data_IF_309681204119
#
_entry.id   IF_309681204119
#
_cell.length_a   1.000
_cell.length_b   1.000
_cell.length_c   1.000
_cell.angle_alpha   90.00
_cell.angle_beta   90.00
_cell.angle_gamma   90.00
#
_symmetry.space_group_name_H-M   'P 1'
#
loop_
_entity.id
_entity.type
_entity.pdbx_description
1 polymer ?
#
# COMPACT_ATOMS: atom_id res chain seq x y z
N UNK A 1 7.87 7.22 -3.51
CA UNK A 1 7.42 8.40 -2.09
C UNK A 1 7.45 9.57 -2.41
N UNK A 2 6.13 10.21 -2.38
CA UNK A 2 5.94 11.22 -3.10
C UNK A 2 5.22 12.41 -1.24
N UNK A 3 6.34 12.84 -0.93
CA UNK A 3 5.51 14.23 0.30
C UNK A 3 4.78 15.29 0.46
N UNK A 4 4.46 15.67 -0.52
CA UNK A 4 4.82 17.16 -1.24
C UNK A 4 2.61 17.23 -1.90
N UNK A 5 1.83 18.25 -1.64
CA UNK A 5 1.10 18.05 -2.41
C UNK A 5 0.49 19.85 -2.95
N UNK A 6 -0.85 20.04 -3.40
CA UNK A 6 -1.71 21.29 -3.58
C UNK A 6 -3.22 20.93 -3.65
N UNK A 7 -3.74 22.37 -3.64
CA UNK A 7 -4.72 22.29 -3.68
C UNK A 7 -5.35 21.18 -4.83
N UNK A 8 -6.86 20.29 -4.04
CA UNK A 8 -7.17 19.34 -5.44
C UNK A 8 -7.62 19.91 -6.41
N UNK A 9 -7.83 21.82 -6.51
CA UNK A 9 -8.62 22.42 -7.78
C UNK A 9 -7.71 22.65 -8.22
N UNK A 10 -6.62 22.95 -7.88
CA UNK A 10 -5.48 23.71 -8.51
C UNK A 10 -4.61 23.63 -9.41
N UNK A 11 -3.91 24.11 -10.44
CA UNK A 11 -3.45 23.43 -11.60
C UNK A 11 -2.07 23.89 -11.23
N UNK A 12 -1.10 22.48 -11.18
CA UNK A 12 -1.58 21.42 -11.96
C UNK A 12 -2.07 20.15 -11.58
N UNK A 13 -3.26 19.95 -10.56
CA UNK A 13 -3.28 18.87 -9.64
C UNK A 13 -3.53 17.78 -10.36
N UNK A 14 -4.72 18.30 -11.76
CA UNK A 14 -4.97 16.86 -12.62
C UNK A 14 -4.14 16.18 -13.73
N UNK A 15 -2.72 16.95 -14.20
CA UNK A 15 -1.58 16.50 -14.36
C UNK A 15 -1.15 15.78 -13.06
N UNK A 16 -0.75 15.75 -12.23
CA UNK A 16 -0.02 15.25 -10.84
C UNK A 16 -0.88 13.68 -11.40
N UNK A 17 -2.14 13.80 -10.50
CA UNK A 17 -2.93 12.51 -10.47
C UNK A 17 -2.92 11.83 -11.67
N UNK A 18 -2.77 11.91 -13.04
CA UNK A 18 -2.79 11.37 -14.36
C UNK A 18 -1.03 11.03 -14.36
N UNK A 19 -0.06 11.50 -13.81
CA UNK A 19 1.04 11.22 -14.04
C UNK A 19 1.22 10.09 -13.09
N UNK A 20 0.59 10.04 -11.58
CA UNK A 20 0.78 9.49 -10.82
C UNK A 20 0.11 8.16 -10.83
N UNK A 21 -1.34 8.03 -11.65
CA UNK A 21 -1.91 6.99 -12.04
C UNK A 21 -0.92 6.02 -13.48
N UNK A 22 -0.29 6.81 -14.22
CA UNK A 22 0.21 6.27 -15.16
C UNK A 22 1.71 5.63 -14.66
N UNK A 23 2.49 6.13 -13.50
CA UNK A 23 3.28 5.41 -12.91
C UNK A 23 2.48 4.19 -12.37
N UNK A 24 1.89 4.00 -11.70
CA UNK A 24 1.44 2.75 -11.47
C UNK A 24 0.79 1.16 -12.38
N UNK A 25 -0.08 1.85 -13.49
CA UNK A 25 -0.70 1.33 -14.26
C UNK A 25 -0.09 1.00 -15.17
N UNK A 26 1.05 2.08 -15.85
CA UNK A 26 1.47 1.70 -16.84
C UNK A 26 2.95 1.29 -16.75
N UNK A 27 3.47 1.64 -15.40
CA UNK A 27 5.38 1.41 -15.46
C UNK A 27 5.12 0.67 -14.29
N UNK A 28 4.07 0.14 -13.49
CA UNK A 28 4.75 -0.95 -12.47
C UNK A 28 5.35 -0.67 -11.16
N UNK A 29 4.84 1.15 -11.42
CA UNK A 29 5.96 1.54 -10.14
C UNK A 29 5.35 1.97 -8.65
N UNK A 30 4.77 1.59 -7.47
CA UNK A 30 4.41 1.89 -6.41
C UNK A 30 4.01 3.06 -6.10
N UNK A 31 3.00 3.79 -6.04
CA UNK A 31 3.29 5.29 -5.56
C UNK A 31 2.68 5.54 -4.47
N UNK A 32 3.52 5.58 -3.28
CA UNK A 32 3.02 6.21 -2.14
C UNK A 32 2.96 7.50 -1.86
N UNK A 33 2.25 8.35 -1.11
CA UNK A 33 2.04 10.02 -1.30
C UNK A 33 1.22 10.28 0.16
N UNK A 34 1.82 11.40 0.62
CA UNK A 34 1.23 11.98 1.59
C UNK A 34 -0.31 12.19 1.75
N UNK A 35 -0.78 12.63 2.44
CA UNK A 35 -2.43 12.60 2.82
C UNK A 35 -2.69 14.22 2.74
N UNK A 36 -1.70 14.94 3.16
CA UNK A 36 -1.82 16.42 3.45
C UNK A 36 -1.61 16.91 5.08
N UNK A 37 -1.80 17.94 5.09
CA UNK A 37 -1.54 19.14 6.55
C UNK A 37 -2.22 19.45 7.35
N UNK A 38 -3.60 19.44 6.64
CA UNK A 38 -4.69 20.68 6.49
C UNK A 38 -5.78 20.17 7.18
N UNK A 39 -5.60 18.89 8.22
CA UNK A 39 -6.77 18.38 9.25
C UNK A 39 -7.85 18.24 8.58
N UNK A 40 -7.86 18.39 6.89
CA UNK A 40 -8.97 18.59 6.81
C UNK A 40 -9.50 17.14 5.68
N UNK A 41 -9.64 17.69 4.04
CA UNK A 41 -9.78 16.56 3.12
C UNK A 41 -8.31 15.55 2.86
N UNK A 42 -8.32 15.25 2.00
CA UNK A 42 -6.84 14.44 1.30
C UNK A 42 -6.47 15.57 0.12
N UNK A 43 -5.46 16.02 -0.06
CA UNK A 43 -4.84 16.77 -1.05
C UNK A 43 -4.70 15.78 -2.35
N UNK A 44 -4.49 16.52 -3.58
CA UNK A 44 -3.64 16.56 -4.55
C UNK A 44 -2.19 15.85 -4.08
N UNK A 45 -1.49 14.90 -4.59
CA UNK A 45 -2.16 13.86 -5.27
C UNK A 45 -2.24 12.60 -4.98
N UNK A 46 -2.49 12.90 -3.39
CA UNK A 46 -2.88 11.78 -2.56
C UNK A 46 -4.26 11.28 -2.73
N UNK A 47 -5.01 11.96 -3.57
CA UNK A 47 -6.48 12.02 -4.30
C UNK A 47 -6.77 11.21 -5.19
N UNK A 48 -5.50 10.85 -5.62
CA UNK A 48 -5.16 10.19 -7.29
C UNK A 48 -5.41 8.75 -6.70
N UNK A 49 -6.46 7.97 -8.02
CA UNK A 49 -7.20 6.72 -8.11
C UNK A 49 -6.36 5.69 -7.86
N UNK A 50 -5.07 5.35 -7.94
CA UNK A 50 -3.78 4.33 -7.76
C UNK A 50 -2.56 4.81 -6.83
N UNK A 51 -2.81 5.96 -5.99
CA UNK A 51 -2.31 7.02 -4.97
C UNK A 51 -2.29 5.58 -3.88
N UNK A 52 -1.21 5.24 -3.37
CA UNK A 52 -1.24 4.60 -1.71
C UNK A 52 -1.04 5.65 -0.48
N UNK A 53 -2.38 6.25 -0.59
CA UNK A 53 -2.24 7.64 0.27
C UNK A 53 -2.00 6.97 2.00
N UNK A 54 -1.17 8.00 2.36
CA UNK A 54 -0.32 7.97 3.85
C UNK A 54 -1.23 9.14 4.83
N UNK A 55 -1.25 8.57 6.17
CA UNK A 55 -2.14 9.57 6.93
C UNK A 55 -0.94 9.48 7.87
N UNK A 56 -1.31 10.18 9.52
CA UNK A 56 -0.25 10.56 10.03
C UNK A 56 -0.53 10.30 11.48
N UNK A 57 -0.06 9.62 12.29
CA UNK A 57 -0.66 9.56 14.09
C UNK A 57 0.70 9.62 14.72
N UNK A 58 0.35 10.50 16.22
CA UNK A 58 1.28 9.90 16.75
C UNK A 58 1.79 8.89 17.46
N UNK A 59 2.77 9.03 18.65
CA UNK A 59 3.28 7.60 19.40
C UNK A 59 2.14 7.00 19.94
N UNK A 60 1.24 7.74 20.33
CA UNK A 60 -0.05 6.75 21.18
C UNK A 60 -1.29 6.29 20.03
N UNK A 61 -1.30 6.19 18.71
CA UNK A 61 -2.07 5.87 17.99
C UNK A 61 -3.14 6.61 17.49
N UNK A 62 -3.21 7.93 18.52
CA UNK A 62 -3.72 8.99 17.68
C UNK A 62 -3.95 10.03 16.58
N UNK A 63 -4.59 9.48 15.62
CA UNK A 63 -4.16 10.81 14.09
C UNK A 63 -3.88 11.70 14.84
N UNK A 64 -3.10 12.49 13.87
CA UNK A 64 -2.44 13.76 14.64
C UNK A 64 -3.21 14.87 13.46
N UNK A 65 -3.77 16.39 14.52
CA UNK A 65 -4.65 17.24 14.23
C UNK A 65 -4.48 17.79 12.69
N UNK A 66 -2.76 17.89 12.02
CA UNK A 66 -2.77 18.14 11.34
C UNK A 66 -3.06 17.30 10.02
N UNK A 67 -3.70 15.61 10.15
CA UNK A 67 -3.50 14.64 9.15
C UNK A 67 -4.93 14.96 8.63
N UNK A 68 -4.87 15.38 6.94
CA UNK A 68 -5.92 14.98 5.92
C UNK A 68 -6.52 13.77 6.06
N UNK A 69 -7.80 13.55 6.23
CA UNK A 69 -8.42 12.36 5.94
C UNK A 69 -9.28 12.30 5.25
N UNK A 70 -10.10 11.60 4.67
CA UNK A 70 -10.54 10.98 3.87
C UNK A 70 -11.06 9.30 2.99
N UNK A 71 -11.81 9.59 1.99
CA UNK A 71 -12.21 7.92 1.75
C UNK A 71 -10.90 7.28 0.88
N UNK A 72 -9.83 8.10 0.03
CA UNK A 72 -8.85 8.24 -0.49
C UNK A 72 -7.66 7.49 0.56
N UNK A 73 -7.69 7.98 1.85
CA UNK A 73 -7.01 7.44 2.57
C UNK A 73 -6.79 5.72 2.82
N UNK A 74 -5.15 5.08 2.57
CA UNK A 74 -5.31 3.77 2.79
C UNK A 74 -4.66 3.01 4.06
N UNK A 75 -3.62 3.73 4.83
CA UNK A 75 -3.00 3.39 6.05
C UNK A 75 -2.61 4.92 6.81
N UNK A 76 -2.52 4.77 8.21
CA UNK A 76 -1.36 5.73 8.71
C UNK A 76 -0.48 5.33 8.93
N UNK A 77 0.67 6.17 9.46
CA UNK A 77 2.43 5.84 10.10
C UNK A 77 2.81 7.07 10.96
N UNK A 78 3.24 6.80 11.46
CA UNK A 78 3.74 7.92 13.02
C UNK A 78 4.70 9.20 12.14
N UNK A 79 3.88 9.97 12.26
CA UNK A 79 4.30 11.52 11.22
C UNK A 79 4.25 12.30 12.43
N UNK A 80 4.49 12.47 14.09
CA UNK A 80 4.31 13.43 14.84
C UNK A 80 5.97 13.14 15.34
N UNK A 81 6.67 14.49 15.82
CA UNK A 81 7.94 14.32 16.50
C UNK A 81 8.80 13.50 15.93
N UNK A 82 8.39 13.02 14.52
CA UNK A 82 9.62 11.92 14.31
C UNK A 82 11.22 12.67 14.07
N UNK A 83 11.95 11.88 14.31
CA UNK A 83 13.28 12.24 14.63
C UNK A 83 14.15 12.01 13.21
N UNK A 84 14.72 13.27 12.91
CA UNK A 84 15.35 13.12 11.47
C UNK A 84 16.49 13.96 11.37
N UNK A 85 17.35 14.14 10.74
CA UNK A 85 18.58 15.40 10.30
C UNK A 85 17.93 16.21 9.65
N UNK A 86 17.95 17.22 9.55
CA UNK A 86 17.92 18.61 8.99
C UNK A 86 18.94 18.97 7.52
N UNK A 87 19.44 19.70 6.79
CA UNK A 87 20.26 19.82 5.61
C UNK A 87 21.73 20.25 6.22
N UNK A 88 21.64 20.53 7.49
CA UNK A 88 23.01 21.16 8.71
C UNK A 88 23.85 20.02 8.85
N UNK A 89 22.72 18.54 9.00
CA UNK A 89 23.05 17.61 10.03
C UNK A 89 22.60 17.40 11.40
N UNK A 90 22.06 18.14 11.38
CA UNK A 90 21.28 18.17 12.76
C UNK A 90 20.28 17.06 13.02
N UNK A 91 20.18 16.56 14.31
CA UNK A 91 18.92 15.98 14.93
C UNK A 91 17.88 16.89 15.05
N UNK A 92 16.60 16.45 14.35
CA UNK A 92 15.44 17.44 14.81
C UNK A 92 14.58 16.40 14.69
N UNK A 93 13.40 17.40 15.47
CA UNK A 93 11.93 16.86 15.44
C UNK A 93 11.23 17.16 14.72
N UNK A 94 10.38 16.39 14.03
CA UNK A 94 9.49 16.52 12.72
C UNK A 94 8.15 16.17 12.49
N UNK A 95 7.23 17.01 12.04
CA UNK A 95 5.87 16.66 12.33
C UNK A 95 5.45 16.39 10.64
N UNK A 96 4.64 15.87 10.15
CA UNK A 96 3.94 16.23 8.46
C UNK A 96 3.51 14.76 8.51
N UNK A 97 2.60 14.88 7.54
CA UNK A 97 2.30 12.78 7.07
C UNK A 97 3.59 12.77 5.56
N UNK A 98 4.16 14.07 5.35
CA UNK A 98 5.06 14.39 4.63
C UNK A 98 6.70 13.29 5.17
N UNK A 99 6.28 12.70 6.58
CA UNK A 99 7.63 11.77 7.31
C UNK A 99 6.82 10.48 7.69
N UNK A 100 5.44 10.33 7.55
CA UNK A 100 4.99 9.24 7.47
C UNK A 100 4.77 8.41 6.19
N UNK A 101 4.52 9.26 4.76
CA UNK A 101 5.26 8.87 3.74
C UNK A 101 6.45 7.85 3.67
N UNK A 102 8.06 8.46 3.88
CA UNK A 102 8.90 7.71 3.71
C UNK A 102 8.76 6.30 4.28
N UNK A 103 8.68 6.33 5.72
CA UNK A 103 8.25 5.26 6.32
C UNK A 103 7.69 4.22 5.76
N UNK A 104 6.08 4.51 5.41
CA UNK A 104 5.22 3.44 4.44
C UNK A 104 6.35 2.99 3.51
N UNK A 105 6.83 3.95 2.62
CA UNK A 105 7.87 3.72 1.40
C UNK A 105 9.07 2.80 1.74
N UNK A 106 9.20 2.65 2.94
CA UNK A 106 10.20 1.54 2.93
C UNK A 106 9.86 0.36 3.72
N UNK A 107 8.53 0.47 4.41
CA UNK A 107 7.95 -0.74 4.34
C UNK A 107 7.73 -1.92 3.21
N UNK A 108 7.35 -0.91 1.93
CA UNK A 108 6.90 -1.35 0.36
C UNK A 108 8.34 -1.77 -0.04
N UNK A 109 9.32 -1.51 0.26
CA UNK A 109 10.78 -1.37 -0.46
C UNK A 109 11.01 -2.62 0.28
N UNK A 110 10.87 -3.05 1.78
CA UNK A 110 11.34 -4.19 2.63
C UNK A 110 10.40 -5.62 1.82
N UNK A 111 9.08 -5.59 1.70
CA UNK A 111 8.34 -6.49 0.97
C UNK A 111 9.13 -6.88 -0.60
N UNK A 112 9.20 -5.53 -1.44
CA UNK A 112 9.81 -5.73 -2.72
C UNK A 112 10.77 -6.10 -2.79
N UNK A 113 11.90 -6.53 -1.75
CA UNK A 113 13.41 -7.26 -2.03
C UNK A 113 12.82 -8.82 -1.91
N UNK A 114 11.66 -9.27 -1.87
CA UNK A 114 11.85 -10.68 -1.36
C UNK A 114 10.15 -10.94 -2.70
N UNK A 115 9.79 -9.78 -3.01
CA UNK A 115 8.47 -9.99 -3.42
C UNK A 115 8.61 -9.56 -4.96
N UNK A 116 7.89 -9.65 -6.10
CA UNK A 116 7.81 -8.97 -7.42
C UNK A 116 6.53 -9.00 -7.24
N UNK A 117 5.35 -8.14 -6.19
CA UNK A 117 3.90 -8.02 -6.27
C UNK A 117 3.97 -6.62 -7.29
N UNK A 118 2.79 -6.82 -7.86
CA UNK A 118 2.29 -5.78 -8.73
C UNK A 118 2.00 -4.45 -7.92
N UNK A 119 2.01 -3.10 -8.19
CA UNK A 119 1.75 -2.46 -7.23
C UNK A 119 0.21 -2.48 -6.85
N UNK A 120 -0.77 -2.72 -7.69
CA UNK A 120 -1.82 -3.35 -7.02
C UNK A 120 -2.26 -3.82 -6.02
N UNK A 121 -1.80 -4.72 -6.02
CA UNK A 121 -1.24 -6.19 -4.93
C UNK A 121 -0.45 -6.35 -3.76
N UNK A 122 0.46 -5.19 -3.80
CA UNK A 122 1.21 -4.85 -2.73
C UNK A 122 -0.25 -3.62 -2.17
N UNK A 123 -0.33 -2.99 -2.46
CA UNK A 123 -1.39 -2.53 -1.99
C UNK A 123 -2.44 -3.14 -1.38
N UNK A 124 -2.82 -4.00 -1.75
CA UNK A 124 -4.07 -4.47 -0.69
C UNK A 124 -3.67 -5.67 0.01
N UNK A 125 -2.18 -5.84 -0.12
CA UNK A 125 -1.30 -6.70 1.14
C UNK A 125 -1.29 -5.90 2.10
N UNK A 126 -0.95 -4.34 1.90
CA UNK A 126 -0.57 -3.48 2.84
C UNK A 126 -1.67 -2.58 3.71
N UNK A 127 -3.23 -2.85 2.73
CA UNK A 127 -4.69 -2.47 3.85
C UNK A 127 -4.62 -3.38 4.32
N UNK A 128 -4.24 -4.68 3.86
CA UNK A 128 -5.43 -6.03 4.69
C UNK A 128 -4.42 -6.98 5.51
N UNK A 129 -3.30 -6.21 5.68
CA UNK A 129 -1.90 -6.80 6.97
C UNK A 129 -1.84 -5.14 8.09
N UNK A 130 -2.71 -4.25 7.77
CA UNK A 130 -2.33 -3.46 8.26
C UNK A 130 -3.37 -3.33 10.01
N UNK A 131 -2.67 -2.74 11.18
CA UNK A 131 -3.16 -3.07 12.35
C UNK A 131 -4.17 -1.69 12.45
N UNK A 132 -5.32 -2.54 12.48
CA UNK A 132 -6.92 -1.84 12.21
C UNK A 132 -6.90 -0.74 13.82
N UNK A 133 -7.31 0.37 13.46
CA UNK A 133 -7.45 1.77 14.44
C UNK A 133 -8.52 2.35 13.94
N UNK A 134 -9.56 2.66 15.72
CA UNK A 134 -10.68 3.77 15.45
C UNK A 134 -11.58 2.74 14.94
N UNK A 135 -12.14 2.64 13.55
CA UNK A 135 -13.87 1.80 13.28
C UNK A 135 -13.48 0.38 13.06
N UNK A 136 -13.71 -0.51 13.60
CA UNK A 136 -13.81 -1.94 12.84
C UNK A 136 -13.19 -2.01 11.24
N UNK A 137 -12.31 -2.08 10.53
CA UNK A 137 -12.07 -1.93 8.75
C UNK A 137 -11.89 -0.95 8.77
N UNK A 138 -11.98 -0.54 7.28
CA UNK A 138 -11.89 0.75 6.70
C UNK A 138 -12.72 2.17 7.34
N UNK A 139 -12.09 2.85 7.85
CA UNK A 139 -12.19 4.49 8.39
C UNK A 139 -11.75 5.20 7.63
N UNK A 140 -12.89 7.06 7.50
CA UNK A 140 -12.15 7.96 6.58
C UNK A 140 -10.64 8.25 7.36
N UNK A 141 -10.42 8.32 8.62
CA UNK A 141 -9.49 9.18 9.87
C UNK A 141 -8.42 8.19 10.01
N UNK A 142 -8.47 6.57 9.94
CA UNK A 142 -7.25 5.63 9.84
C UNK A 142 -7.14 5.28 8.78
N UNK A 143 -8.16 4.99 7.48
CA UNK A 143 -7.82 3.91 6.24
C UNK A 143 -8.31 2.70 6.97
N UNK A 144 -7.39 1.60 6.67
CA UNK A 144 -7.39 0.51 6.90
C UNK A 144 -6.60 0.52 8.47
N UNK A 145 -5.86 1.32 8.98
CA UNK A 145 -5.06 1.53 10.28
C UNK A 145 -3.69 1.51 10.02
N UNK A 146 -2.93 1.25 11.12
CA UNK A 146 -1.48 1.87 11.14
C UNK A 146 -0.69 0.48 10.54
N UNK A 147 0.34 0.80 9.59
CA UNK A 147 1.04 0.23 8.53
C UNK A 147 1.77 -1.06 9.72
N UNK A 148 1.55 -1.92 8.79
CA UNK A 148 2.45 -3.03 9.86
C UNK A 148 3.44 -4.06 8.57
N UNK A 149 4.59 -3.72 8.93
CA UNK A 149 5.54 -4.42 7.75
C UNK A 149 5.92 -5.80 8.22
N UNK A 150 5.44 -6.45 9.03
CA UNK A 150 6.05 -7.55 9.78
C UNK A 150 4.68 -8.59 8.78
N UNK A 151 3.66 -7.95 9.14
CA UNK A 151 2.71 -8.59 8.85
C UNK A 151 2.50 -8.58 7.32
N UNK A 152 2.71 -7.78 6.74
CA UNK A 152 2.76 -7.91 5.41
C UNK A 152 3.82 -8.64 4.90
N UNK A 153 4.87 -8.92 5.29
CA UNK A 153 6.33 -9.40 4.98
C UNK A 153 5.95 -10.48 4.92
N UNK A 154 5.16 -11.27 6.34
CA UNK A 154 4.95 -12.96 6.33
C UNK A 154 3.77 -13.19 5.76
N UNK A 155 3.17 -12.62 5.79
CA UNK A 155 1.68 -13.08 4.50
C UNK A 155 2.28 -13.00 3.43
N UNK A 156 2.70 -11.92 2.55
CA UNK A 156 3.61 -12.32 0.95
C UNK A 156 4.54 -13.29 1.31
N UNK A 157 5.17 -13.63 2.11
CA UNK A 157 6.26 -15.08 2.03
C UNK A 157 4.80 -16.45 1.85
N UNK A 158 3.92 -16.12 2.42
CA UNK A 158 3.09 -17.53 2.63
C UNK A 158 2.10 -17.42 1.61
N UNK A 159 2.53 -16.47 0.66
CA UNK A 159 1.32 -16.82 -0.68
C UNK A 159 2.27 -16.95 -2.05
N UNK A 160 3.61 -16.30 -1.54
CA UNK A 160 4.57 -16.86 -2.33
C UNK A 160 4.76 -18.31 -2.08
N UNK A 161 5.03 -18.69 -1.32
CA UNK A 161 5.57 -20.47 -1.20
C UNK A 161 4.07 -21.29 -1.69
N UNK A 162 2.92 -21.01 -1.37
CA UNK A 162 2.16 -21.27 -1.81
C UNK A 162 1.70 -21.66 -3.50
N UNK A 163 1.88 -20.16 -3.88
CA UNK A 163 2.15 -20.20 -5.81
C UNK A 163 3.28 -21.13 -6.34
N UNK A 164 4.47 -21.58 -5.19
CA UNK A 164 4.99 -22.02 -6.28
C UNK A 164 5.50 -23.53 -5.92
N UNK A 165 4.94 -24.05 -4.90
CA UNK A 165 4.23 -25.13 -4.53
C UNK A 165 2.94 -25.74 -5.54
N UNK A 166 1.71 -25.15 -5.84
CA UNK A 166 0.80 -25.39 -6.60
C UNK A 166 1.79 -25.68 -8.34
N UNK A 167 2.03 -24.54 -8.87
CA UNK A 167 3.02 -25.12 -9.56
C UNK A 167 4.17 -26.12 -9.88
N UNK A 168 4.86 -26.22 -8.59
CA UNK A 168 5.81 -27.44 -8.66
C UNK A 168 4.34 -28.72 -9.14
N UNK A 169 3.45 -28.58 -8.54
CA UNK A 169 2.47 -30.24 -8.39
C UNK A 169 2.22 -29.87 -9.79
N UNK A 170 1.62 -28.87 -10.25
CA UNK A 170 1.52 -29.12 -12.05
C UNK A 170 2.49 -29.66 -12.58
N UNK A 171 3.75 -29.27 -12.66
CA UNK A 171 4.52 -29.69 -13.41
C UNK A 171 5.48 -31.08 -13.06
N UNK A 172 4.91 -31.20 -11.98
CA UNK A 172 4.86 -33.18 -11.53
C UNK A 172 4.13 -34.14 -12.29
N UNK A 173 2.91 -33.13 -13.16
CA UNK A 173 1.72 -34.09 -13.79
C UNK A 173 2.18 -34.45 -15.14
N UNK A 174 3.10 -33.82 -15.87
CA UNK A 174 3.50 -33.87 -17.18
C UNK A 174 4.47 -35.01 -18.14
N UNK A 175 4.55 -35.57 -17.20
CA UNK A 175 5.56 -36.83 -18.20
C UNK A 175 4.71 -37.84 -18.63
N UNK A 176 4.82 -37.96 -19.91
CA UNK A 176 3.99 -38.74 -20.85
C UNK A 176 4.62 -39.88 -20.82
N UNK A 177 4.09 -40.68 -19.82
CA UNK A 177 3.53 -42.11 -19.39
C UNK A 177 2.99 -42.78 -18.34
N UNK A 178 1.63 -42.53 -18.33
CA UNK A 178 1.03 -43.84 -18.35
C UNK A 178 -0.75 -43.58 -18.27
N UNK A 179 -1.57 -44.26 -18.99
CA UNK A 179 -2.74 -44.38 -19.28
C UNK A 179 -3.75 -44.11 -18.05
N UNK A 180 -4.66 -43.38 -18.01
CA UNK A 180 -5.64 -43.27 -17.14
C UNK A 180 -5.89 -42.69 -16.15
N UNK A 181 -6.45 -41.59 -15.49
CA UNK A 181 -6.80 -41.05 -14.22
C UNK A 181 -7.76 -40.05 -14.38
N UNK A 182 -9.12 -40.80 -14.11
CA UNK A 182 -10.16 -40.17 -13.87
C UNK A 182 -10.25 -38.71 -12.76
N UNK A 183 -9.97 -37.40 -12.69
CA UNK A 183 -10.28 -36.78 -11.95
C UNK A 183 -11.64 -36.09 -11.49
N UNK A 184 -11.98 -36.55 -10.58
CA UNK A 184 -13.53 -35.91 -10.24
C UNK A 184 -13.48 -34.32 -9.11
N UNK A 185 -13.61 -33.61 -10.01
CA UNK A 185 -13.98 -32.01 -9.84
C UNK A 185 -15.12 -32.16 -8.78
N UNK A 186 -14.95 -32.11 -7.75
CA UNK A 186 -16.44 -30.84 -7.04
C UNK A 186 -16.33 -29.97 -7.04
N UNK A 187 -17.16 -29.00 -7.69
CA UNK A 187 -17.82 -27.29 -7.10
C UNK A 187 -16.81 -26.77 -7.98
N UNK A 188 -18.00 -26.56 -9.25
CA UNK A 188 -18.66 -24.99 -9.73
C UNK A 188 -17.91 -24.36 -10.78
N UNK A 189 -18.54 -24.79 -11.91
CA UNK A 189 -17.94 -23.72 -13.60
C UNK A 189 -17.97 -22.41 -13.21
N UNK A 190 -16.88 -21.65 -13.91
CA UNK A 190 -17.34 -20.30 -14.43
C UNK A 190 -16.26 -20.87 -15.54
N UNK A 191 -17.06 -20.79 -17.13
CA UNK A 191 -16.44 -20.49 -17.87
C UNK A 191 -15.90 -19.23 -18.78
N UNK A 192 -14.55 -19.22 -19.25
CA UNK A 192 -14.20 -18.26 -20.32
C UNK A 192 -14.39 -18.25 -21.51
N UNK A 193 -15.11 -18.17 -22.71
CA UNK A 193 -15.24 -18.17 -23.95
C UNK A 193 -13.68 -17.43 -24.36
N UNK A 194 -13.00 -18.04 -25.30
CA UNK A 194 -11.73 -17.27 -25.62
C UNK A 194 -11.49 -15.97 -25.75
#
# INVERSE_FOLDING_TARGET
SNSFGCEPNSMPAELLRNALDNMVLRYGIPMVVASGNSGSYVLCPGDAKYAFTVGAVDKTNYIASFSSCGKELDVVAYGVNIKTFNPSGELVKVSGTSFSTPIVSGCFAIVAVKTKLPPLTMYELFRTTARDLGTPGFDNQYGYGLVDVVSAYSSATNQHIQSTDIEKVFTISLLPSVVGLTVVSSGSLRRWIV
#
